data_IF_288305148471
#
_entry.id   IF_288305148471
#
_cell.length_a   1.000
_cell.length_b   1.000
_cell.length_c   1.000
_cell.angle_alpha   90.00
_cell.angle_beta   90.00
_cell.angle_gamma   90.00
#
_symmetry.space_group_name_H-M   'P 1'
#
loop_
_entity.id
_entity.type
_entity.pdbx_description
1 polymer ?
#
# COMPACT_ATOMS: atom_id res chain seq x y z
N UNK A 1 -6.47 -11.10 2.09
CA UNK A 1 -5.28 -11.40 1.56
C UNK A 1 -4.63 -10.29 1.00
N UNK A 2 -3.72 -10.05 1.53
CA UNK A 2 -2.58 -8.98 0.92
C UNK A 2 -1.81 -9.37 -0.32
N UNK A 3 -1.44 -8.92 -1.21
CA UNK A 3 -1.24 -9.22 -2.82
C UNK A 3 0.38 -8.91 -2.40
N UNK A 4 1.12 -10.05 -2.92
CA UNK A 4 3.00 -9.97 -2.51
C UNK A 4 3.07 -10.07 -4.09
N UNK A 5 2.58 -8.43 -4.20
CA UNK A 5 3.54 -8.16 -5.84
C UNK A 5 5.06 -8.69 -5.57
N UNK A 6 5.44 -9.57 -6.99
CA UNK A 6 6.41 -9.98 -7.35
C UNK A 6 5.86 -10.96 -8.50
N UNK A 7 5.55 -10.69 -9.60
CA UNK A 7 4.98 -11.20 -11.05
C UNK A 7 5.63 -10.19 -12.02
N UNK A 8 6.84 -10.01 -12.60
CA UNK A 8 7.25 -9.07 -13.63
C UNK A 8 6.51 -9.85 -15.03
N UNK A 9 5.79 -9.47 -15.41
CA UNK A 9 5.01 -9.09 -16.92
C UNK A 9 4.23 -8.19 -17.09
N UNK A 10 4.15 -6.83 -17.61
CA UNK A 10 3.58 -6.15 -18.89
C UNK A 10 1.98 -5.99 -18.72
N UNK A 11 2.35 -4.19 -18.37
CA UNK A 11 0.91 -3.69 -19.02
C UNK A 11 -0.42 -3.59 -18.50
N UNK A 12 -0.70 -2.99 -16.86
CA UNK A 12 -1.41 -1.81 -16.53
C UNK A 12 -0.91 -0.61 -17.00
N UNK A 13 -1.44 0.11 -17.21
CA UNK A 13 -0.66 1.79 -17.16
C UNK A 13 -0.43 2.31 -15.90
N UNK A 14 0.37 1.81 -15.45
CA UNK A 14 1.18 2.02 -14.34
C UNK A 14 2.05 3.61 -14.54
N UNK A 15 1.57 4.52 -14.22
CA UNK A 15 2.12 5.67 -14.40
C UNK A 15 3.86 5.50 -14.20
N UNK A 16 3.98 5.85 -15.95
CA UNK A 16 5.60 5.55 -15.89
C UNK A 16 5.99 7.29 -16.63
N UNK A 17 4.86 7.45 -16.04
CA UNK A 17 5.31 9.23 -15.75
C UNK A 17 6.34 9.76 -14.39
N UNK A 18 7.83 9.54 -15.16
CA UNK A 18 9.04 10.27 -14.49
C UNK A 18 9.63 8.50 -13.74
N UNK A 19 9.18 7.44 -14.38
CA UNK A 19 10.28 6.41 -14.34
C UNK A 19 10.28 5.56 -12.37
N UNK A 20 9.02 6.16 -12.03
CA UNK A 20 8.36 5.70 -10.49
C UNK A 20 7.58 4.09 -10.73
N UNK A 21 8.11 2.83 -9.81
CA UNK A 21 8.06 1.74 -10.08
C UNK A 21 7.14 1.60 -8.50
N UNK A 22 5.78 2.45 -8.56
CA UNK A 22 4.80 2.03 -7.15
C UNK A 22 3.72 2.78 -7.70
N UNK A 23 2.56 2.67 -6.36
CA UNK A 23 1.49 4.19 -6.06
C UNK A 23 1.86 4.76 -5.82
N UNK A 24 2.15 6.22 -6.63
CA UNK A 24 2.62 7.68 -5.59
C UNK A 24 1.63 7.49 -3.95
N UNK A 25 0.41 7.15 -3.64
CA UNK A 25 -0.58 7.33 -2.69
C UNK A 25 0.66 6.77 -1.12
N UNK A 26 1.47 5.76 -1.95
CA UNK A 26 2.13 4.78 -0.88
C UNK A 26 3.81 4.69 -0.38
N UNK A 27 4.28 5.69 -1.17
CA UNK A 27 5.36 6.17 -1.90
C UNK A 27 6.68 6.84 -0.78
N UNK A 28 7.53 6.07 -0.13
CA UNK A 28 8.55 6.34 0.77
C UNK A 28 9.20 7.54 0.70
N UNK A 29 9.58 8.73 1.35
CA UNK A 29 10.13 9.72 1.12
C UNK A 29 11.34 9.78 0.21
N UNK A 30 12.06 8.71 0.87
CA UNK A 30 13.36 8.18 0.59
C UNK A 30 13.23 7.90 -1.72
N UNK A 31 12.26 7.19 -1.62
CA UNK A 31 11.75 6.30 -3.09
C UNK A 31 11.22 7.44 -3.60
N UNK A 32 11.09 8.62 -3.07
CA UNK A 32 10.45 9.93 -4.15
C UNK A 32 11.59 10.60 -4.71
N UNK A 33 12.95 10.45 -3.45
CA UNK A 33 14.09 11.04 -4.02
C UNK A 33 15.32 10.64 -4.61
N UNK A 34 14.86 9.41 -4.94
CA UNK A 34 15.80 8.06 -5.58
C UNK A 34 16.74 7.84 -4.57
N UNK A 35 16.57 7.89 -3.56
CA UNK A 35 17.55 7.54 -2.40
C UNK A 35 18.02 6.00 -2.24
N UNK A 36 18.82 5.08 -1.32
CA UNK A 36 18.86 4.05 -1.21
C UNK A 36 17.87 3.92 -0.30
N UNK A 37 16.78 2.37 -0.92
CA UNK A 37 15.48 2.16 -0.04
C UNK A 37 16.00 0.86 0.46
N UNK A 38 15.77 0.95 1.81
CA UNK A 38 15.20 -0.71 2.57
C UNK A 38 14.30 -0.76 2.96
N UNK A 39 14.21 -1.90 3.87
CA UNK A 39 12.92 -2.52 4.29
C UNK A 39 11.77 -1.65 5.39
N UNK A 40 12.75 -0.08 5.89
CA UNK A 40 11.35 0.85 6.87
C UNK A 40 11.29 2.23 5.26
N UNK A 41 11.12 2.01 4.18
CA UNK A 41 10.44 2.46 3.08
C UNK A 41 9.05 1.20 2.94
N UNK A 42 8.75 0.25 3.23
CA UNK A 42 7.49 -0.64 3.64
C UNK A 42 6.96 -0.18 5.19
N UNK A 43 7.70 -0.01 6.07
CA UNK A 43 7.03 0.15 7.17
C UNK A 43 6.26 2.00 7.33
N UNK A 44 7.06 2.82 5.76
CA UNK A 44 6.43 3.98 5.61
C UNK A 44 5.30 3.47 5.03
N UNK A 45 4.84 2.37 4.20
CA UNK A 45 3.73 2.34 3.11
C UNK A 45 3.07 1.97 3.78
N UNK A 46 2.94 0.88 5.06
CA UNK A 46 2.02 0.59 5.82
C UNK A 46 1.45 1.51 6.89
N UNK A 47 2.58 2.46 7.00
CA UNK A 47 1.93 3.78 7.98
C UNK A 47 0.50 4.35 7.44
N UNK A 48 0.96 4.56 5.81
CA UNK A 48 0.20 5.29 5.16
C UNK A 48 -1.26 4.40 5.35
N UNK A 49 -1.34 3.12 4.90
CA UNK A 49 -2.42 2.22 5.15
C UNK A 49 -3.23 2.31 6.13
N UNK A 50 -2.48 2.35 7.28
CA UNK A 50 -3.01 2.20 9.13
C UNK A 50 -3.63 3.81 8.91
N UNK A 51 -2.86 4.86 8.56
CA UNK A 51 -3.89 5.94 8.72
C UNK A 51 -4.97 6.15 8.05
N UNK A 52 -5.01 5.40 6.77
CA UNK A 52 -6.44 5.53 5.77
C UNK A 52 -6.99 4.50 6.70
N UNK A 53 -7.33 3.88 6.99
CA UNK A 53 -7.66 2.75 7.74
C UNK A 53 -8.58 3.45 9.42
N UNK A 54 -7.63 4.49 9.74
CA UNK A 54 -7.73 5.04 11.24
C UNK A 54 -8.91 5.98 10.67
N UNK A 55 -8.52 6.94 9.55
CA UNK A 55 -9.38 8.53 9.41
C UNK A 55 -10.67 8.07 8.14
N UNK A 56 -10.37 6.97 7.64
CA UNK A 56 -10.85 7.07 6.17
C UNK A 56 -9.99 7.80 4.83
N UNK A 57 -9.14 8.37 5.42
CA UNK A 57 -8.77 9.45 3.75
C UNK A 57 -7.30 8.93 4.22
N UNK A 58 -6.90 9.03 2.72
CA UNK A 58 -5.09 9.15 2.28
C UNK A 58 -4.95 10.62 2.80
N UNK A 59 -3.65 10.40 3.45
CA UNK A 59 -2.41 11.33 4.43
C UNK A 59 -2.42 12.43 3.38
N UNK A 60 -2.03 12.18 2.15
CA UNK A 60 -1.77 13.25 0.95
C UNK A 60 -2.26 13.10 -0.35
N UNK A 61 -3.25 13.91 -0.93
CA UNK A 61 -4.18 14.30 -2.11
C UNK A 61 -3.72 15.21 -2.80
N UNK A 62 -3.41 15.50 -4.17
CA UNK A 62 -3.52 16.12 -5.20
C UNK A 62 -3.98 15.73 -6.68
N UNK A 63 -4.01 16.51 -7.42
CA UNK A 63 -4.57 16.78 -8.94
C UNK A 63 -3.59 15.87 -9.91
N UNK A 64 -2.72 16.12 -9.01
CA UNK A 64 -1.51 14.69 -10.22
C UNK A 64 -0.73 13.78 -9.09
N UNK A 65 -0.58 13.00 -9.81
CA UNK A 65 0.26 11.86 -9.06
C UNK A 65 1.96 12.47 -8.45
N UNK A 66 2.30 13.30 -9.57
CA UNK A 66 3.49 14.26 -9.05
C UNK A 66 3.46 15.22 -7.56
N UNK A 67 2.49 15.74 -7.47
CA UNK A 67 1.91 16.33 -6.57
C UNK A 67 1.81 15.85 -5.43
N UNK A 68 1.53 14.53 -5.07
CA UNK A 68 1.17 13.41 -4.37
C UNK A 68 2.47 12.70 -3.74
N UNK A 69 3.48 13.16 -4.70
CA UNK A 69 4.70 12.29 -4.55
C UNK A 69 5.36 13.41 -3.58
N UNK A 70 5.35 14.61 -4.23
CA UNK A 70 6.11 15.58 -3.47
C UNK A 70 5.70 15.89 -1.89
N UNK A 71 4.37 16.14 -1.78
CA UNK A 71 3.75 16.10 -0.49
C UNK A 71 4.46 15.13 0.24
N UNK A 72 4.60 13.61 0.39
CA UNK A 72 5.47 12.89 0.65
C UNK A 72 6.86 13.16 1.40
N UNK A 73 7.16 14.22 0.51
CA UNK A 73 8.63 14.34 0.51
C UNK A 73 8.76 15.78 1.62
N UNK A 74 7.97 16.66 1.54
CA UNK A 74 8.17 18.19 2.18
C UNK A 74 6.92 18.22 3.53
N UNK A 75 5.40 17.78 3.09
CA UNK A 75 4.35 17.71 3.85
C UNK A 75 4.05 17.03 5.09
N UNK A 76 3.31 17.48 6.20
CA UNK A 76 2.72 16.67 7.24
C UNK A 76 1.13 16.12 6.99
N UNK A 77 1.23 14.91 7.38
CA UNK A 77 -0.10 14.55 7.37
C UNK A 77 -0.94 15.53 8.37
N UNK A 78 -2.31 15.22 7.77
CA UNK A 78 -3.45 15.98 9.02
C UNK A 78 -3.06 15.40 10.67
N UNK A 79 -2.95 15.28 11.75
CA UNK A 79 -2.78 14.72 12.88
C UNK A 79 -4.30 13.65 13.02
N UNK A 80 -3.70 12.73 12.95
CA UNK A 80 -5.12 11.40 13.11
C UNK A 80 -6.21 11.67 14.19
N UNK A 81 -5.89 12.70 15.13
CA UNK A 81 -6.86 13.01 16.25
C UNK A 81 -7.94 14.10 16.38
N UNK A 82 -6.98 15.00 15.36
CA UNK A 82 -8.20 15.91 14.46
C UNK A 82 -9.36 15.00 13.79
N UNK A 83 -8.85 14.16 12.91
CA UNK A 83 -9.74 13.39 11.95
C UNK A 83 -10.93 12.44 12.69
N UNK A 84 -10.35 11.75 13.78
CA UNK A 84 -10.87 10.99 14.76
C UNK A 84 -10.94 11.39 16.26
N UNK A 85 -11.80 12.25 16.59
CA UNK A 85 -11.64 12.18 17.73
C UNK A 85 -11.95 11.04 18.88
N UNK A 86 -11.27 10.80 19.67
CA UNK A 86 -11.37 9.62 20.97
C UNK A 86 -10.57 8.36 20.20
N UNK A 87 -9.67 8.71 18.98
CA UNK A 87 -8.67 7.99 18.69
C UNK A 87 -7.43 7.72 20.13
N UNK A 88 -6.92 6.95 20.75
CA UNK A 88 -6.14 6.81 21.48
C UNK A 88 -4.89 7.18 21.17
N UNK A 89 -4.42 8.01 21.81
CA UNK A 89 -2.79 8.66 21.58
C UNK A 89 -1.52 8.05 21.18
N UNK A 90 -1.86 6.75 22.14
CA UNK A 90 -0.37 6.01 21.58
C UNK A 90 -0.70 5.23 20.19
N UNK A 91 -1.70 5.41 19.57
CA UNK A 91 -2.04 5.03 18.67
C UNK A 91 -1.64 5.76 17.36
N UNK A 92 -2.50 6.73 17.34
CA UNK A 92 -2.03 7.76 16.52
C UNK A 92 -0.64 8.20 16.92
N UNK A 93 0.29 8.50 17.75
CA UNK A 93 1.62 8.44 17.75
C UNK A 93 2.46 6.72 16.97
N UNK A 94 2.05 5.71 17.39
CA UNK A 94 2.32 4.59 16.39
C UNK A 94 2.34 4.86 14.58
N UNK A 95 1.27 5.46 14.34
CA UNK A 95 1.29 5.93 13.00
C UNK A 95 2.00 6.89 12.33
N UNK A 96 1.76 8.03 13.32
CA UNK A 96 3.20 9.11 12.96
C UNK A 96 4.49 8.29 12.73
N UNK A 97 5.03 7.51 13.74
CA UNK A 97 6.48 7.20 13.94
C UNK A 97 6.21 6.38 12.46
N UNK A 98 5.92 5.43 11.98
CA UNK A 98 5.57 4.64 11.00
C UNK A 98 5.70 5.58 9.90
N UNK A 99 5.06 6.65 9.47
CA UNK A 99 5.13 7.76 8.90
C UNK A 99 6.10 8.99 8.99
N UNK A 100 7.16 8.77 9.85
CA UNK A 100 8.28 9.99 9.57
C UNK A 100 9.37 9.80 8.09
N UNK A 101 9.31 10.99 8.00
CA UNK A 101 10.35 11.12 6.79
C UNK A 101 11.46 10.46 6.67
N UNK A 102 12.47 10.70 7.80
CA UNK A 102 13.44 10.24 8.00
C UNK A 102 13.15 8.99 8.34
N UNK A 103 13.78 7.74 7.69
CA UNK A 103 13.68 6.16 7.87
C UNK A 103 14.31 6.21 9.25
N UNK A 104 15.77 6.98 9.81
CA UNK A 104 15.85 6.75 11.28
C UNK A 104 15.21 6.93 12.42
N UNK A 105 13.80 7.92 12.22
CA UNK A 105 12.81 8.22 13.24
C UNK A 105 11.46 7.03 12.90
N UNK A 106 11.27 6.32 11.90
CA UNK A 106 10.68 5.11 12.00
C UNK A 106 11.14 4.16 12.51
N UNK A 107 10.27 3.06 12.91
CA UNK A 107 10.49 1.48 13.23
C UNK A 107 12.01 0.68 12.34
N UNK A 108 12.95 0.31 12.96
CA UNK A 108 13.77 0.35 12.67
C UNK A 108 13.65 -1.45 11.52
N UNK A 109 12.63 -2.05 12.45
CA UNK A 109 12.30 -3.53 11.86
C UNK A 109 11.13 -3.52 12.24
N UNK A 110 10.32 -4.56 11.23
CA UNK A 110 9.11 -4.77 10.82
C UNK A 110 8.39 -5.16 12.36
N UNK A 111 9.35 -6.29 12.97
CA UNK A 111 9.16 -6.60 14.19
C UNK A 111 9.01 -5.67 15.40
N UNK A 112 9.55 -4.60 15.40
CA UNK A 112 9.48 -3.34 16.71
C UNK A 112 7.97 -2.74 16.23
N UNK A 113 7.83 -2.60 14.60
CA UNK A 113 6.27 -2.21 14.56
C UNK A 113 5.20 -3.02 15.44
N UNK A 114 5.22 -4.03 14.80
CA UNK A 114 4.51 -5.36 15.63
C UNK A 114 4.15 -5.66 16.64
N UNK A 115 5.33 -5.53 17.54
CA UNK A 115 5.29 -4.90 19.13
C UNK A 115 4.99 -4.10 19.56
N UNK A 116 5.51 -2.96 18.94
CA UNK A 116 4.45 -1.33 19.31
C UNK A 116 3.31 -1.36 18.92
N UNK A 117 2.40 -2.34 18.09
CA UNK A 117 0.91 -2.47 17.90
C UNK A 117 0.92 -3.03 18.88
N UNK A 118 1.31 -4.12 19.08
CA UNK A 118 0.44 -5.01 20.31
C UNK A 118 0.16 -4.26 21.81
N UNK A 119 2.08 -3.77 21.93
CA UNK A 119 1.63 -2.35 23.40
C UNK A 119 0.82 -1.72 23.55
N UNK A 120 0.02 -1.13 22.34
CA UNK A 120 -1.31 -0.09 22.55
C UNK A 120 -2.44 -1.33 21.77
N UNK A 121 -2.62 -2.26 21.59
CA UNK A 121 -3.73 -2.72 21.82
C UNK A 121 -3.94 -3.47 23.18
N UNK A 122 -5.50 -2.97 23.79
CA UNK A 122 -5.49 -3.87 25.02
C UNK A 122 -5.52 -5.33 24.52
N UNK A 123 -5.18 -5.88 25.48
CA UNK A 123 -5.39 -7.91 25.41
C UNK A 123 -6.78 -7.96 25.45
N UNK A 124 -7.07 -7.92 24.06
CA UNK A 124 -8.49 -8.65 23.92
C UNK A 124 -7.85 -10.06 23.58
N UNK A 125 -8.84 -10.86 25.02
CA UNK A 125 -8.96 -11.97 25.47
C UNK A 125 -9.69 -12.70 24.49
N UNK A 126 -8.76 -12.81 23.18
CA UNK A 126 -9.12 -13.99 21.85
C UNK A 126 -8.65 -15.39 22.52
N UNK A 127 -10.33 -15.61 23.33
CA UNK A 127 -10.47 -17.19 23.59
C UNK A 127 -10.36 -17.33 21.65
N UNK A 128 -9.04 -18.10 21.49
CA UNK A 128 -8.73 -18.39 19.83
C UNK A 128 -10.06 -19.12 19.17
N UNK A 129 -10.76 -18.45 18.97
CA UNK A 129 -11.70 -19.35 17.70
C UNK A 129 -10.23 -19.70 17.21
N UNK A 130 -9.99 -21.21 16.91
CA UNK A 130 -9.02 -21.56 16.02
C UNK A 130 -9.73 -20.80 14.31
N UNK A 131 -8.54 -20.37 13.75
CA UNK A 131 -8.62 -20.06 12.40
C UNK A 131 -9.08 -21.52 11.67
N UNK A 132 -10.19 -21.17 10.68
CA UNK A 132 -10.35 -22.55 9.98
C UNK A 132 -9.18 -22.58 9.21
N UNK A 133 -8.64 -24.02 9.68
CA UNK A 133 -7.63 -24.63 8.96
C UNK A 133 -7.46 -24.48 7.15
N UNK A 134 -7.45 -24.20 6.68
CA UNK A 134 -7.52 -23.85 4.82
C UNK A 134 -7.52 -25.57 4.58
N UNK A 135 -8.67 -25.93 4.46
CA UNK A 135 -8.13 -27.42 4.19
C UNK A 135 -8.19 -27.76 3.09
N UNK A 136 -7.20 -28.21 2.02
CA UNK A 136 -6.26 -28.21 0.68
C UNK A 136 -7.65 -29.66 0.14
N UNK A 137 -8.12 -28.92 -0.60
CA UNK A 137 -9.00 -29.44 -1.95
C UNK A 137 -9.87 -29.06 -2.58
N UNK A 138 -9.87 -28.18 -3.47
CA UNK A 138 -11.20 -28.45 -4.89
C UNK A 138 -10.56 -28.27 -5.82
N UNK A 139 -10.08 -28.67 -6.71
CA UNK A 139 -9.53 -28.90 -8.38
C UNK A 139 -11.12 -28.79 -9.05
N UNK A 140 -11.38 -28.18 -9.32
CA UNK A 140 -12.46 -27.53 -10.71
C UNK A 140 -11.92 -26.60 -11.71
N UNK A 141 -11.23 -26.45 -12.64
CA UNK A 141 -11.26 -26.46 -13.72
C UNK A 141 -12.22 -25.74 -14.56
N UNK A 142 -12.09 -24.40 -14.69
CA UNK A 142 -12.63 -23.75 -16.37
C UNK A 142 -11.51 -23.26 -17.35
N UNK A 143 -10.99 -24.61 -18.13
CA UNK A 143 -10.48 -23.69 -19.45
C UNK A 143 -11.52 -22.84 -20.30
N UNK A 144 -11.36 -21.83 -20.19
CA UNK A 144 -11.26 -20.57 -21.73
C UNK A 144 -10.24 -20.10 -22.25
N UNK A 145 -9.60 -20.91 -22.82
CA UNK A 145 -8.51 -20.82 -23.66
C UNK A 145 -9.20 -19.34 -24.56
N UNK A 146 -8.77 -18.03 -24.19
CA UNK A 146 -9.16 -16.88 -25.05
C UNK A 146 -7.80 -16.34 -25.93
N UNK A 147 -8.31 -17.10 -27.24
CA UNK A 147 -7.26 -16.81 -28.63
C UNK A 147 -7.01 -15.63 -28.98
N UNK A 148 -5.59 -15.42 -28.44
CA UNK A 148 -5.21 -13.69 -28.76
C UNK A 148 -5.04 -13.30 -30.01
N UNK A 149 -5.08 -14.31 -30.72
CA UNK A 149 -4.83 -14.02 -32.69
C UNK A 149 -6.02 -14.08 -33.30
N UNK A 150 -7.15 -14.27 -32.43
CA UNK A 150 -8.59 -13.83 -32.75
C UNK A 150 -9.04 -12.51 -32.39
N UNK A 151 -8.58 -12.19 -31.08
CA UNK A 151 -9.06 -10.49 -30.65
C UNK A 151 -7.70 -10.02 -31.50
N UNK A 152 -6.84 -10.13 -32.04
CA UNK A 152 -5.76 -9.37 -32.81
C UNK A 152 -6.29 -9.13 -34.24
N UNK A 153 -6.60 -10.03 -34.94
CA UNK A 153 -7.64 -10.29 -36.77
C UNK A 153 -8.85 -9.17 -36.48
N UNK A 154 -9.55 -9.38 -35.13
CA UNK A 154 -10.77 -8.67 -34.80
C UNK A 154 -10.60 -7.12 -34.92
N UNK A 155 -9.48 -6.66 -34.74
CA UNK A 155 -9.26 -5.39 -33.85
C UNK A 155 -8.76 -4.85 -35.10
N UNK A 156 -7.91 -5.78 -36.09
CA UNK A 156 -7.08 -4.92 -37.23
C UNK A 156 -8.36 -5.09 -38.20
N UNK A 157 -9.61 -5.52 -38.45
CA UNK A 157 -10.50 -5.15 -39.44
C UNK A 157 -11.52 -4.05 -38.58
N UNK A 158 -11.72 -4.17 -38.15
CA UNK A 158 -12.31 -2.89 -37.29
C UNK A 158 -11.34 -1.44 -37.68
N UNK A 159 -10.28 -1.45 -38.08
CA UNK A 159 -9.07 -0.37 -38.50
C UNK A 159 -9.44 0.13 -39.87
N UNK A 160 -9.86 -0.84 -40.68
CA UNK A 160 -9.93 -0.70 -42.15
C UNK A 160 -11.20 -0.29 -42.73
N UNK A 161 -12.04 -0.19 -41.99
CA UNK A 161 -13.51 -0.04 -42.30
C UNK A 161 -14.18 1.27 -42.17
N UNK A 162 -13.16 2.27 -42.18
CA UNK A 162 -13.30 3.65 -41.87
C UNK A 162 -12.43 4.44 -42.90
#
# INVERSE_FOLDING_TARGET
>A
MLDFGIARAQTSPHLTIAGFVGSPHYTAPEQARGQAVDIRADIYSLGIVLYRMLSGDLPFQGDTPWVVVEQHVVANPLPLQDIRPGLPEPVAELVQKAMARDPEERFQTPNDMAQAIRDVLPEQDHAAEPLPTASSAATASLAATVNLEAIYQQAQQAIQDE
#
